data_IF_635198097628
#
_entry.id   IF_635198097628
#
_cell.length_a   1.000
_cell.length_b   1.000
_cell.length_c   1.000
_cell.angle_alpha   90.00
_cell.angle_beta   90.00
_cell.angle_gamma   90.00
#
_symmetry.space_group_name_H-M   'P 1'
#
loop_
_entity.id
_entity.type
_entity.pdbx_description
1 polymer ?
#
# COMPACT_ATOMS: atom_id res chain seq x y z
N UNK A 1 -0.99 25.81 -38.60
CA UNK A 1 0.13 26.72 -37.76
C UNK A 1 0.18 25.77 -36.74
N UNK A 2 0.86 25.11 -36.89
CA UNK A 2 1.72 23.86 -36.05
C UNK A 2 2.44 24.50 -34.40
N UNK A 3 1.75 24.54 -33.77
CA UNK A 3 2.48 25.16 -32.25
C UNK A 3 3.10 24.10 -31.66
N UNK A 4 4.48 24.32 -31.69
CA UNK A 4 5.57 23.79 -31.02
C UNK A 4 6.29 24.06 -29.71
N UNK A 5 5.50 24.98 -29.43
CA UNK A 5 6.22 25.88 -28.02
C UNK A 5 4.90 26.86 -27.40
N UNK A 6 4.87 27.01 -26.43
CA UNK A 6 4.36 28.35 -25.82
C UNK A 6 5.10 29.34 -26.14
N UNK A 7 3.27 30.01 -26.83
CA UNK A 7 4.42 31.64 -26.97
C UNK A 7 4.57 32.70 -25.61
N UNK A 8 5.95 33.52 -25.43
CA UNK A 8 6.35 34.40 -24.16
C UNK A 8 5.08 34.53 -23.29
N UNK A 9 4.17 35.47 -23.61
CA UNK A 9 2.79 35.94 -22.70
C UNK A 9 1.95 34.57 -22.41
N UNK A 10 1.97 33.46 -22.81
CA UNK A 10 1.22 32.05 -22.54
C UNK A 10 2.05 31.19 -21.35
N UNK A 11 3.46 31.60 -21.14
CA UNK A 11 4.03 30.86 -20.72
C UNK A 11 4.20 31.56 -18.81
N UNK A 12 3.65 33.12 -18.72
CA UNK A 12 3.77 33.88 -17.84
C UNK A 12 2.91 33.90 -17.06
N UNK A 13 1.58 33.07 -17.57
CA UNK A 13 0.28 32.83 -16.99
C UNK A 13 0.57 31.49 -16.60
N UNK A 14 1.13 30.53 -17.48
CA UNK A 14 0.82 28.75 -17.52
C UNK A 14 1.07 28.36 -16.27
N UNK A 15 2.46 28.73 -15.23
CA UNK A 15 2.64 28.34 -13.86
C UNK A 15 3.24 26.44 -14.44
N UNK A 16 2.20 25.82 -13.15
CA UNK A 16 2.84 24.42 -13.93
C UNK A 16 1.28 24.03 -14.35
N UNK A 17 1.43 23.01 -14.79
CA UNK A 17 -0.12 22.42 -15.67
C UNK A 17 -0.19 20.84 -15.11
N UNK A 18 -1.31 20.42 -15.68
CA UNK A 18 -1.39 18.87 -16.10
C UNK A 18 -2.27 18.79 -17.27
N UNK A 19 -1.53 17.81 -18.22
CA UNK A 19 -2.16 17.54 -19.03
C UNK A 19 -2.06 16.12 -19.49
N UNK A 20 -2.65 15.52 -20.57
CA UNK A 20 -2.84 14.09 -21.06
C UNK A 20 -2.02 14.09 -22.38
N UNK A 21 -1.99 12.97 -22.95
CA UNK A 21 -1.71 13.05 -24.27
C UNK A 21 -2.90 11.74 -24.98
N UNK A 22 -3.37 11.69 -26.03
CA UNK A 22 -4.27 11.21 -26.69
C UNK A 22 -3.96 10.38 -27.98
N UNK A 23 -4.19 9.07 -27.89
CA UNK A 23 -4.26 8.74 -29.45
C UNK A 23 -5.43 8.80 -30.47
N UNK A 24 -4.86 9.13 -31.68
CA UNK A 24 -6.15 9.84 -32.40
C UNK A 24 -7.04 8.83 -33.12
N UNK A 25 -6.22 7.65 -32.77
CA UNK A 25 -7.02 6.52 -34.18
C UNK A 25 -8.21 6.03 -32.94
N UNK A 26 -7.93 6.54 -31.78
CA UNK A 26 -9.02 5.40 -31.06
C UNK A 26 -9.85 6.63 -29.70
N UNK A 27 -8.91 7.64 -29.71
CA UNK A 27 -9.48 8.62 -28.63
C UNK A 27 -8.89 8.33 -27.29
N UNK A 28 -8.34 6.98 -27.47
CA UNK A 28 -7.32 6.57 -25.98
C UNK A 28 -6.54 8.29 -25.16
N UNK A 29 -6.80 7.91 -24.33
CA UNK A 29 -5.45 8.65 -22.99
C UNK A 29 -4.07 7.33 -22.63
N UNK A 30 -3.69 7.91 -23.00
CA UNK A 30 -1.80 6.66 -23.02
C UNK A 30 -1.28 7.23 -22.47
N UNK A 31 -1.42 8.50 -21.78
CA UNK A 31 -0.07 9.51 -20.40
C UNK A 31 -0.82 10.51 -20.54
N UNK A 32 -0.45 10.43 -18.97
CA UNK A 32 -0.85 12.21 -18.23
C UNK A 32 0.11 12.28 -17.59
N UNK A 33 0.57 13.78 -17.76
CA UNK A 33 1.41 14.00 -17.43
C UNK A 33 1.66 15.50 -16.43
N UNK A 34 2.55 16.15 -15.22
CA UNK A 34 2.55 17.08 -14.98
C UNK A 34 3.94 18.31 -15.90
N UNK A 35 3.94 19.33 -16.22
CA UNK A 35 4.90 20.11 -16.63
C UNK A 35 4.82 21.74 -16.33
N UNK A 36 6.62 22.40 -16.80
CA UNK A 36 6.47 23.48 -16.52
C UNK A 36 7.02 24.21 -18.24
N UNK A 37 6.75 25.42 -18.60
CA UNK A 37 7.47 25.79 -19.76
C UNK A 37 6.75 25.29 -20.73
N UNK A 38 7.74 24.38 -21.74
CA UNK A 38 7.18 23.23 -22.85
C UNK A 38 7.64 22.27 -23.04
N UNK A 39 7.12 21.36 -21.64
CA UNK A 39 7.22 20.05 -21.46
C UNK A 39 6.45 19.35 -22.39
N UNK A 40 5.17 19.63 -22.66
CA UNK A 40 4.19 19.05 -23.34
C UNK A 40 4.36 18.96 -24.61
N UNK A 41 5.10 19.41 -25.20
CA UNK A 41 5.62 19.73 -26.56
C UNK A 41 7.20 18.96 -26.59
N UNK A 42 7.98 18.61 -25.24
CA UNK A 42 9.38 18.03 -25.33
C UNK A 42 8.78 16.10 -25.64
N UNK A 43 7.68 15.92 -24.57
CA UNK A 43 6.99 14.39 -24.44
C UNK A 43 6.31 14.68 -25.69
N UNK A 44 5.83 15.17 -26.50
CA UNK A 44 4.97 14.89 -27.82
C UNK A 44 6.65 14.69 -28.58
N UNK A 45 7.43 15.13 -29.09
CA UNK A 45 8.57 15.13 -29.84
C UNK A 45 9.15 13.83 -29.31
N UNK A 46 8.86 13.01 -28.14
CA UNK A 46 9.49 12.25 -27.60
C UNK A 46 10.79 12.73 -27.09
N UNK A 47 11.16 13.90 -26.77
CA UNK A 47 12.43 14.19 -26.13
C UNK A 47 12.02 13.85 -24.80
N UNK A 48 13.07 13.11 -24.62
CA UNK A 48 13.41 12.70 -22.80
C UNK A 48 13.96 12.88 -21.84
N UNK A 49 13.55 13.84 -20.87
CA UNK A 49 14.56 13.91 -19.67
C UNK A 49 15.34 13.20 -19.18
N UNK A 50 16.46 13.34 -18.42
CA UNK A 50 16.90 11.92 -18.14
C UNK A 50 16.96 11.39 -16.62
N UNK A 51 15.38 11.14 -16.06
CA UNK A 51 14.88 11.33 -15.40
C UNK A 51 13.52 10.26 -15.41
N UNK A 52 13.65 10.00 -16.64
CA UNK A 52 12.59 8.37 -16.91
C UNK A 52 13.04 7.55 -17.08
N UNK A 53 12.34 6.76 -16.57
CA UNK A 53 12.92 4.75 -16.60
C UNK A 53 13.09 3.95 -17.97
N UNK A 54 14.42 3.39 -18.23
CA UNK A 54 14.38 3.10 -19.42
C UNK A 54 13.73 1.80 -20.38
N UNK A 55 12.98 1.01 -19.49
CA UNK A 55 11.98 0.45 -20.17
C UNK A 55 10.25 0.98 -20.68
N UNK A 56 10.15 1.92 -19.56
CA UNK A 56 9.02 2.60 -20.00
C UNK A 56 9.02 3.61 -20.55
N UNK A 57 9.82 4.73 -20.91
CA UNK A 57 10.47 5.00 -22.41
C UNK A 57 10.05 5.02 -23.73
N UNK A 58 9.99 3.44 -23.28
CA UNK A 58 10.14 2.46 -24.93
C UNK A 58 8.32 2.19 -24.87
N UNK A 59 7.53 2.18 -23.90
CA UNK A 59 6.01 2.33 -24.38
C UNK A 59 5.38 3.42 -24.57
N UNK A 60 6.01 4.25 -24.31
CA UNK A 60 5.14 5.72 -24.94
C UNK A 60 6.00 6.21 -26.26
N UNK A 61 7.16 6.03 -25.81
CA UNK A 61 8.05 6.35 -27.65
C UNK A 61 7.58 5.41 -28.45
N UNK A 62 7.33 4.15 -28.43
CA UNK A 62 6.24 3.34 -28.98
C UNK A 62 4.57 3.53 -29.56
N UNK A 63 4.27 3.79 -28.80
CA UNK A 63 2.66 4.40 -28.99
C UNK A 63 2.72 5.67 -29.64
N UNK A 64 3.85 6.64 -29.37
CA UNK A 64 4.50 8.10 -30.16
C UNK A 64 4.25 7.64 -31.36
N UNK A 65 5.90 6.90 -31.76
CA UNK A 65 6.10 6.04 -33.17
C UNK A 65 4.88 5.71 -34.38
N UNK A 66 4.03 4.62 -33.36
CA UNK A 66 3.10 4.33 -34.12
C UNK A 66 1.80 5.29 -34.50
N UNK A 67 1.68 5.97 -34.13
CA UNK A 67 0.96 7.28 -34.48
C UNK A 67 1.11 8.17 -35.39
N UNK A 68 2.96 8.22 -35.38
CA UNK A 68 3.28 8.63 -36.31
C UNK A 68 3.56 8.46 -37.95
N UNK A 69 3.61 6.93 -37.58
CA UNK A 69 3.71 5.77 -38.87
C UNK A 69 2.17 5.79 -39.77
N UNK A 70 1.19 6.06 -39.03
CA UNK A 70 -0.32 6.07 -38.96
C UNK A 70 -0.45 7.52 -39.86
N UNK A 71 0.95 8.30 -39.95
CA UNK A 71 0.39 9.77 -40.64
C UNK A 71 -0.62 10.98 -39.66
N UNK A 72 -0.26 10.42 -38.10
CA UNK A 72 -1.25 10.98 -37.40
C UNK A 72 -0.76 12.11 -36.58
N UNK A 73 -1.21 13.09 -35.77
CA UNK A 73 -0.47 13.86 -34.72
C UNK A 73 -1.46 13.43 -33.43
N UNK A 74 -0.27 13.06 -32.42
CA UNK A 74 -0.95 13.19 -31.02
C UNK A 74 -1.52 14.26 -30.47
N UNK A 75 -2.72 13.72 -30.07
CA UNK A 75 -3.36 14.97 -29.36
C UNK A 75 -3.09 15.05 -28.19
N UNK A 76 -3.03 16.41 -27.76
CA UNK A 76 -2.76 16.75 -26.31
C UNK A 76 -3.79 17.94 -25.25
N UNK A 77 -4.12 17.59 -24.47
CA UNK A 77 -5.12 18.18 -23.47
C UNK A 77 -4.79 19.22 -22.43
N UNK A 78 -4.74 20.07 -22.26
CA UNK A 78 -4.43 20.96 -20.59
C UNK A 78 -5.62 20.40 -20.08
N UNK A 79 -5.61 19.80 -18.52
CA UNK A 79 -6.56 19.64 -17.88
C UNK A 79 -6.67 20.81 -16.62
N UNK A 80 -5.37 21.32 -16.65
CA UNK A 80 -5.46 22.49 -15.60
C UNK A 80 -4.08 23.33 -15.24
N UNK A 81 -4.27 24.47 -15.46
CA UNK A 81 -2.93 25.29 -15.63
C UNK A 81 -3.03 26.26 -14.67
N UNK A 82 -2.02 27.27 -14.61
CA UNK A 82 -2.05 28.32 -13.50
C UNK A 82 -1.53 27.94 -12.25
N UNK A 83 -0.89 26.31 -11.81
CA UNK A 83 -0.55 26.01 -10.72
C UNK A 83 0.92 26.75 -10.04
N UNK A 84 0.47 26.96 -9.19
CA UNK A 84 1.49 27.61 -8.47
C UNK A 84 2.92 27.16 -8.16
N UNK A 85 2.71 25.81 -7.65
CA UNK A 85 3.74 24.99 -6.99
C UNK A 85 3.63 23.71 -7.61
N UNK A 86 4.48 22.75 -7.53
CA UNK A 86 4.87 21.63 -8.21
C UNK A 86 3.93 20.45 -7.05
N UNK A 87 3.65 20.74 -5.78
CA UNK A 87 3.08 19.71 -5.04
C UNK A 87 1.95 19.23 -5.69
N UNK A 88 1.14 20.93 -5.71
CA UNK A 88 -0.50 20.75 -6.22
C UNK A 88 -0.29 20.21 -7.68
N UNK A 89 0.24 20.45 -8.69
CA UNK A 89 0.31 19.90 -10.20
C UNK A 89 0.77 17.98 -10.08
N UNK A 90 1.29 18.01 -8.70
CA UNK A 90 1.63 16.15 -8.52
C UNK A 90 0.20 16.10 -8.06
N UNK A 91 -0.18 16.18 -7.21
CA UNK A 91 -1.43 15.81 -6.72
C UNK A 91 -2.51 15.62 -8.00
N UNK A 92 -3.02 16.88 -8.80
CA UNK A 92 -3.63 16.48 -9.67
C UNK A 92 -3.41 15.80 -10.66
N UNK A 93 -2.39 15.57 -11.24
CA UNK A 93 -1.99 14.07 -11.86
C UNK A 93 -1.99 13.14 -11.74
N UNK A 94 -1.83 12.80 -10.33
CA UNK A 94 -2.16 11.72 -9.55
C UNK A 94 -3.44 11.37 -9.67
N UNK A 95 -4.23 11.82 -9.49
CA UNK A 95 -6.07 11.45 -9.52
C UNK A 95 -6.50 11.73 -10.75
N UNK A 96 -5.78 12.42 -11.72
CA UNK A 96 -6.22 12.12 -12.80
C UNK A 96 -5.42 10.60 -13.91
N UNK A 97 -4.07 10.38 -13.23
CA UNK A 97 -3.48 8.59 -13.37
C UNK A 97 -4.77 8.14 -13.45
N UNK A 98 -5.27 7.94 -11.84
CA UNK A 98 -5.98 7.04 -11.14
C UNK A 98 -7.49 7.38 -11.74
N UNK A 99 -7.50 8.22 -12.37
CA UNK A 99 -9.31 8.28 -13.88
C UNK A 99 -9.26 7.70 -14.87
N UNK A 100 -7.79 7.26 -15.45
CA UNK A 100 -7.59 6.99 -16.48
C UNK A 100 -6.97 5.69 -16.61
N UNK A 101 -7.42 4.54 -17.25
CA UNK A 101 -7.04 3.20 -17.35
C UNK A 101 -6.08 2.90 -17.98
N UNK A 102 -4.99 2.12 -18.33
CA UNK A 102 -4.15 1.89 -19.53
C UNK A 102 -2.99 2.90 -19.78
N UNK A 103 -2.69 3.66 -18.79
CA UNK A 103 -2.01 4.82 -18.92
C UNK A 103 -0.26 4.04 -19.07
N UNK A 104 0.70 4.97 -19.90
CA UNK A 104 1.96 4.06 -19.98
C UNK A 104 2.55 5.04 -18.64
N UNK A 105 2.21 5.58 -18.08
CA UNK A 105 3.16 6.20 -16.90
C UNK A 105 3.69 5.13 -16.28
N UNK A 106 4.73 5.43 -15.83
CA UNK A 106 5.55 4.75 -15.08
C UNK A 106 5.18 4.28 -13.02
N UNK A 107 4.17 4.92 -12.96
CA UNK A 107 3.48 4.96 -11.52
C UNK A 107 2.01 5.21 -11.74
N UNK A 108 1.05 3.66 -11.39
CA UNK A 108 0.10 4.33 -10.41
C UNK A 108 0.15 5.51 -9.27
N UNK A 109 -0.33 6.58 -10.19
CA UNK A 109 -0.33 8.38 -9.28
C UNK A 109 0.14 8.01 -7.86
N UNK A 110 1.49 8.40 -7.53
CA UNK A 110 2.39 8.34 -6.29
C UNK A 110 1.80 8.91 -5.44
N UNK A 111 1.60 7.76 -4.46
CA UNK A 111 0.28 8.31 -3.26
C UNK A 111 -1.24 7.57 -3.54
N UNK A 112 -0.55 6.37 -4.52
CA UNK A 112 -2.37 5.53 -5.13
C UNK A 112 -2.75 4.84 -3.71
N UNK A 113 -1.76 4.38 -3.14
CA UNK A 113 -1.90 2.70 -2.07
C UNK A 113 -2.42 3.85 -0.58
N UNK A 114 -2.19 5.32 -0.38
CA UNK A 114 -2.45 5.73 0.50
C UNK A 114 -3.99 6.78 0.62
N UNK A 115 -4.22 7.87 -0.46
CA UNK A 115 -4.63 8.52 -1.16
C UNK A 115 -5.15 8.84 -2.09
N UNK A 116 -5.17 7.48 -3.31
CA UNK A 116 -5.87 7.20 -4.61
C UNK A 116 -7.22 6.63 -3.97
N UNK A 117 -7.53 6.19 -5.70
CA UNK A 117 -8.99 6.42 -5.91
C UNK A 117 -9.08 5.32 -4.49
N UNK A 118 -10.45 5.46 -3.76
CA UNK A 118 -10.74 4.51 -2.78
C UNK A 118 -12.39 4.60 -2.91
N UNK A 119 -12.86 2.93 -2.39
CA UNK A 119 -14.48 3.15 -1.94
C UNK A 119 -14.65 3.73 -1.06
N UNK A 120 -15.83 4.61 -0.54
CA UNK A 120 -16.33 5.04 0.69
C UNK A 120 -16.14 4.11 1.88
N UNK A 121 -16.30 2.74 1.65
CA UNK A 121 -16.47 1.68 2.66
C UNK A 121 -14.93 1.67 2.72
N UNK A 122 -14.07 1.68 2.23
CA UNK A 122 -12.68 1.27 2.59
C UNK A 122 -12.15 2.87 2.62
N UNK A 123 -12.93 4.10 2.66
CA UNK A 123 -12.24 5.13 3.48
C UNK A 123 -12.90 5.00 4.89
N UNK A 124 -14.00 4.58 4.90
CA UNK A 124 -14.51 4.59 6.56
C UNK A 124 -14.31 3.51 7.50
N UNK A 125 -13.68 2.43 6.36
CA UNK A 125 -12.92 1.49 7.36
C UNK A 125 -11.36 1.73 7.75
N UNK A 126 -10.94 2.70 7.12
CA UNK A 126 -9.29 3.36 7.28
C UNK A 126 -9.13 4.27 8.11
N UNK A 127 -10.61 5.73 8.23
CA UNK A 127 -10.37 6.49 9.44
C UNK A 127 -11.00 6.52 10.20
N UNK A 128 -11.97 5.75 10.04
CA UNK A 128 -13.22 5.12 11.04
C UNK A 128 -13.53 3.60 11.53
N UNK A 129 -12.19 2.55 11.93
CA UNK A 129 -12.23 1.20 11.76
C UNK A 129 -13.70 1.30 13.04
N UNK A 130 -14.60 0.12 13.10
CA UNK A 130 -15.43 -0.63 14.31
C UNK A 130 -14.36 -1.01 15.38
N UNK A 131 -14.98 -0.92 16.87
CA UNK A 131 -14.68 -1.00 18.08
C UNK A 131 -14.77 -2.54 17.89
N UNK A 132 -14.07 -3.71 18.08
CA UNK A 132 -13.95 -4.99 18.19
C UNK A 132 -15.92 -5.21 19.51
N UNK A 133 -16.30 -5.86 18.83
CA UNK A 133 -17.06 -6.77 20.11
C UNK A 133 -16.55 -8.06 20.32
N UNK A 134 -16.06 -8.85 20.88
CA UNK A 134 -15.62 -10.00 21.04
C UNK A 134 -16.95 -11.07 21.29
N UNK A 135 -16.84 -11.91 20.47
CA UNK A 135 -18.00 -13.24 20.58
C UNK A 135 -17.04 -14.79 20.71
N UNK A 136 -15.75 -14.57 20.70
CA UNK A 136 -14.54 -15.68 20.75
C UNK A 136 -13.46 -15.10 22.07
N UNK A 137 -13.25 -16.21 22.41
CA UNK A 137 -11.74 -16.14 23.60
C UNK A 137 -10.51 -15.60 22.19
N UNK A 138 -10.62 -14.52 22.41
CA UNK A 138 -9.54 -13.69 21.68
C UNK A 138 -7.83 -13.53 21.94
N UNK A 139 -6.88 -14.20 21.43
CA UNK A 139 -5.23 -14.06 21.50
C UNK A 139 -5.05 -12.74 20.71
N UNK A 140 -5.17 -11.70 21.12
CA UNK A 140 -4.29 -10.83 20.29
C UNK A 140 -3.06 -10.37 20.92
N UNK A 141 -2.68 -10.11 19.28
CA UNK A 141 -0.69 -9.95 19.57
C UNK A 141 -0.46 -8.86 18.27
N UNK A 142 -0.18 -7.78 18.85
CA UNK A 142 0.32 -6.85 18.37
C UNK A 142 1.92 -6.89 17.89
N UNK A 143 1.72 -6.79 16.63
CA UNK A 143 3.19 -6.41 15.56
C UNK A 143 3.56 -5.61 15.47
N UNK A 144 5.11 -5.06 15.59
CA UNK A 144 5.43 -3.79 14.74
C UNK A 144 6.03 -4.30 13.87
N UNK A 145 5.10 -4.09 12.64
CA UNK A 145 5.49 -3.59 10.90
C UNK A 145 6.86 -2.76 10.67
N UNK A 146 8.14 -3.09 11.41
CA UNK A 146 9.15 -2.41 10.84
C UNK A 146 9.77 -2.70 9.72
N UNK A 147 9.78 -3.75 9.15
CA UNK A 147 10.46 -4.05 7.76
C UNK A 147 9.20 -4.18 6.86
N UNK A 148 9.15 -3.66 5.52
CA UNK A 148 7.88 -4.01 4.32
C UNK A 148 7.68 -5.54 4.04
N UNK A 149 8.85 -6.37 4.19
CA UNK A 149 9.60 -7.53 3.45
C UNK A 149 8.92 -8.72 4.56
N UNK A 150 8.41 -8.69 5.49
CA UNK A 150 8.07 -9.51 6.79
C UNK A 150 6.27 -9.71 6.68
N UNK A 151 5.79 -11.14 6.04
CA UNK A 151 4.75 -11.77 6.23
C UNK A 151 4.13 -11.33 7.29
N UNK A 152 2.74 -10.96 7.49
CA UNK A 152 1.98 -10.55 8.23
C UNK A 152 1.77 -12.17 9.49
N UNK A 153 1.71 -13.21 8.92
CA UNK A 153 1.06 -14.44 9.54
C UNK A 153 2.69 -14.61 10.06
N UNK A 154 3.77 -14.94 9.59
CA UNK A 154 5.29 -14.69 9.81
C UNK A 154 5.72 -14.39 11.48
N UNK A 155 5.31 -12.75 11.07
CA UNK A 155 5.16 -11.95 12.09
C UNK A 155 4.68 -11.83 13.49
N UNK A 156 3.46 -12.66 13.22
CA UNK A 156 2.34 -12.64 14.39
C UNK A 156 2.57 -14.42 14.73
N UNK A 157 2.97 -15.15 14.15
CA UNK A 157 3.17 -17.11 14.76
C UNK A 157 4.63 -16.75 15.42
N UNK A 158 5.16 -16.28 15.73
CA UNK A 158 7.14 -15.82 16.00
C UNK A 158 7.29 -14.66 16.12
N UNK A 159 7.54 -14.62 17.87
CA UNK A 159 7.97 -15.34 18.99
C UNK A 159 7.47 -14.90 20.67
N UNK A 160 7.10 -15.44 21.31
CA UNK A 160 5.92 -14.17 22.01
C UNK A 160 6.17 -14.90 23.24
N UNK A 161 6.28 -14.39 24.57
CA UNK A 161 6.52 -14.61 26.00
C UNK A 161 4.56 -14.91 26.42
N UNK A 162 4.39 -15.81 26.15
CA UNK A 162 3.03 -16.73 26.91
C UNK A 162 2.81 -18.04 27.56
N UNK A 163 1.98 -18.14 28.57
CA UNK A 163 1.62 -19.19 28.94
C UNK A 163 0.49 -19.93 27.94
N UNK A 164 1.61 -21.23 27.52
CA UNK A 164 1.01 -22.24 26.54
C UNK A 164 -0.77 -22.60 26.87
N UNK A 165 -0.38 -23.28 28.10
CA UNK A 165 -2.18 -23.66 28.73
C UNK A 165 -3.04 -22.68 28.26
N UNK A 166 -3.12 -21.41 28.67
CA UNK A 166 -3.63 -20.20 28.80
C UNK A 166 -3.77 -19.95 26.94
N UNK A 167 -2.87 -19.76 26.13
CA UNK A 167 -2.90 -19.46 24.96
C UNK A 167 -3.95 -20.78 24.24
N UNK A 168 -3.80 -21.84 24.48
CA UNK A 168 -4.23 -22.65 23.75
C UNK A 168 -5.77 -22.94 23.86
N UNK A 169 -6.39 -21.94 24.80
CA UNK A 169 -7.52 -22.04 25.00
C UNK A 169 -8.18 -20.60 24.10
N UNK A 170 -7.81 -20.35 23.16
CA UNK A 170 -8.21 -19.26 22.72
C UNK A 170 -8.51 -19.93 21.15
N UNK A 171 -9.67 -19.18 21.11
CA UNK A 171 -10.52 -19.99 19.85
C UNK A 171 -10.06 -19.36 18.51
N UNK A 172 -9.53 -17.61 18.74
CA UNK A 172 -8.80 -16.76 17.78
C UNK A 172 -7.44 -16.65 17.96
N UNK A 173 -7.11 -16.19 17.08
CA UNK A 173 -5.52 -15.23 17.40
C UNK A 173 -6.06 -13.96 16.39
N UNK A 174 -5.85 -12.57 17.14
CA UNK A 174 -5.97 -11.50 16.27
C UNK A 174 -4.34 -10.67 16.25
N UNK A 175 -3.91 -11.09 15.13
CA UNK A 175 -2.74 -10.35 14.62
C UNK A 175 -3.10 -8.73 14.49
N UNK A 176 -2.65 -7.51 15.18
CA UNK A 176 -2.90 -6.14 15.15
C UNK A 176 -1.69 -5.39 15.34
N UNK A 177 -1.80 -4.47 14.10
CA UNK A 177 -0.94 -3.45 13.54
C UNK A 177 -1.25 -1.93 13.90
N UNK A 178 -0.53 -1.43 14.77
CA UNK A 178 -1.03 0.28 15.54
C UNK A 178 -2.77 0.02 15.81
N UNK A 179 -3.28 -1.13 16.72
CA UNK A 179 -4.39 -1.58 17.09
C UNK A 179 -5.33 -1.54 15.98
N UNK A 180 -5.53 -2.11 14.96
CA UNK A 180 -6.07 -2.17 14.09
C UNK A 180 -5.77 -4.02 13.41
N UNK A 181 -7.07 -4.76 13.58
CA UNK A 181 -6.80 -6.55 13.02
C UNK A 181 -6.44 -6.09 11.97
N UNK A 182 -5.54 -6.87 11.64
CA UNK A 182 -4.91 -6.96 9.68
C UNK A 182 -4.61 -8.32 9.55
N UNK A 183 -5.22 -9.68 10.24
CA UNK A 183 -4.89 -11.04 10.00
C UNK A 183 -5.81 -11.50 11.70
N UNK A 184 -6.49 -12.36 11.18
CA UNK A 184 -7.02 -13.36 12.28
C UNK A 184 -6.75 -14.46 11.49
N UNK A 185 -6.47 -15.59 12.90
CA UNK A 185 -5.50 -17.02 13.04
C UNK A 185 -6.37 -18.02 14.00
N UNK A 186 -6.37 -19.46 13.71
CA UNK A 186 -6.60 -20.42 14.17
C UNK A 186 -5.07 -20.92 14.68
N UNK A 187 -5.16 -21.25 15.73
CA UNK A 187 -3.49 -21.97 15.92
C UNK A 187 -3.76 -23.40 16.15
N UNK A 188 -3.00 -24.23 15.52
CA UNK A 188 -3.29 -25.77 15.25
C UNK A 188 -2.64 -26.00 16.70
N UNK A 189 -1.40 -25.57 16.46
CA UNK A 189 -0.57 -26.24 18.03
C UNK A 189 0.32 -24.61 18.21
N UNK A 190 0.78 -25.10 19.53
CA UNK A 190 1.79 -24.04 20.24
C UNK A 190 3.05 -24.96 20.47
N UNK A 191 4.35 -24.45 20.32
CA UNK A 191 6.13 -24.61 19.97
C UNK A 191 6.81 -23.88 20.49
N UNK A 192 7.83 -24.62 21.06
CA UNK A 192 8.72 -23.63 21.36
C UNK A 192 9.58 -22.69 20.18
N UNK A 193 9.72 -21.65 20.37
CA UNK A 193 10.47 -20.70 19.63
C UNK A 193 11.87 -21.47 19.19
N UNK A 194 12.29 -22.07 18.30
CA UNK A 194 13.27 -23.12 17.56
C UNK A 194 13.99 -22.77 16.49
N UNK A 195 15.07 -23.02 16.39
CA UNK A 195 15.04 -23.45 14.61
C UNK A 195 14.05 -24.73 14.44
N UNK A 196 14.42 -25.97 15.12
CA UNK A 196 14.17 -26.80 14.60
C UNK A 196 12.10 -27.31 14.77
N UNK A 197 11.92 -26.19 15.36
CA UNK A 197 10.29 -26.00 15.19
C UNK A 197 9.50 -24.94 14.31
N UNK A 198 10.61 -24.04 13.61
CA UNK A 198 10.30 -22.83 12.66
C UNK A 198 11.39 -22.58 11.60
N UNK A 199 12.05 -23.66 11.19
CA UNK A 199 13.28 -23.53 10.28
C UNK A 199 12.68 -22.45 9.17
N UNK A 200 11.54 -22.16 9.42
CA UNK A 200 11.20 -20.69 7.89
C UNK A 200 11.38 -19.37 8.63
N UNK A 201 11.88 -19.35 9.65
CA UNK A 201 12.16 -17.61 10.11
C UNK A 201 13.27 -17.17 9.35
N UNK A 202 13.58 -16.03 8.64
CA UNK A 202 14.65 -16.00 8.18
C UNK A 202 16.51 -15.42 9.69
N UNK A 203 15.69 -15.07 10.32
CA UNK A 203 16.30 -14.15 10.97
C UNK A 203 17.15 -14.85 12.20
N UNK A 204 17.14 -16.07 11.83
CA UNK A 204 18.01 -17.27 12.77
C UNK A 204 19.35 -17.22 12.23
N UNK A 205 19.71 -16.76 10.39
CA UNK A 205 20.86 -16.39 10.45
C UNK A 205 21.76 -15.16 10.48
N UNK A 206 20.75 -14.13 11.05
CA UNK A 206 21.22 -12.83 11.25
C UNK A 206 21.79 -12.10 12.13
N UNK A 207 21.90 -13.15 13.69
CA UNK A 207 22.46 -12.87 14.79
C UNK A 207 22.41 -14.09 15.59
N UNK A 208 23.44 -14.14 15.98
CA UNK A 208 23.64 -15.39 16.96
C UNK A 208 23.12 -15.23 18.24
N UNK A 209 23.14 -14.69 18.43
CA UNK A 209 22.41 -14.12 19.91
C UNK A 209 20.51 -14.02 20.02
N UNK A 210 20.16 -13.98 18.55
CA UNK A 210 18.78 -14.15 18.64
C UNK A 210 18.23 -15.19 18.85
N UNK A 211 18.84 -16.46 18.75
CA UNK A 211 17.86 -17.73 19.13
C UNK A 211 17.68 -17.97 20.79
N UNK A 212 19.22 -17.57 21.32
CA UNK A 212 19.21 -17.35 22.55
C UNK A 212 17.76 -16.68 23.39
N UNK A 213 18.12 -15.58 22.56
CA UNK A 213 16.71 -14.47 23.31
C UNK A 213 15.25 -15.23 22.97
N UNK A 214 15.46 -16.27 22.21
CA UNK A 214 14.02 -17.32 21.85
C UNK A 214 13.55 -18.38 23.10
N UNK A 215 14.56 -18.52 23.74
CA UNK A 215 14.39 -19.93 24.01
C UNK A 215 13.40 -20.06 25.28
N UNK A 216 13.05 -18.66 25.76
CA UNK A 216 11.36 -19.08 26.66
C UNK A 216 10.06 -18.69 25.97
N UNK A 217 10.22 -18.74 24.88
CA UNK A 217 9.12 -18.31 23.71
C UNK A 217 8.32 -18.90 23.39
N UNK A 218 7.27 -18.72 22.53
CA UNK A 218 6.70 -19.88 22.16
C UNK A 218 6.04 -19.25 21.22
N UNK A 219 5.80 -20.15 19.65
CA UNK A 219 5.43 -19.34 18.71
C UNK A 219 3.71 -20.19 18.77
N UNK A 220 3.13 -20.02 17.24
CA UNK A 220 2.55 -21.21 17.03
C UNK A 220 2.46 -21.86 15.18
N UNK A 221 1.90 -22.66 15.36
CA UNK A 221 1.45 -23.44 13.79
C UNK A 221 0.00 -23.19 13.57
N UNK A 222 -0.42 -22.73 12.65
CA UNK A 222 -1.63 -22.68 12.24
C UNK A 222 -2.23 -22.16 11.10
N UNK A 223 -3.63 -21.50 10.75
CA UNK A 223 -4.31 -21.04 9.16
C UNK A 223 -4.96 -20.04 9.98
N UNK A 224 -5.01 -19.23 8.90
CA UNK A 224 -6.44 -18.37 8.38
C UNK A 224 -7.90 -18.82 9.39
N UNK A 225 -8.12 -17.94 10.08
CA UNK A 225 -9.60 -18.55 10.71
C UNK A 225 -11.01 -18.65 9.40
N UNK A 226 -11.48 -19.67 9.48
CA UNK A 226 -12.84 -19.78 8.81
C UNK A 226 -12.97 -18.23 8.28
N UNK A 227 -13.83 -17.57 7.19
CA UNK A 227 -13.99 -16.46 6.80
C UNK A 227 -15.58 -15.60 7.43
N UNK A 228 -16.44 -16.91 8.27
CA UNK A 228 -17.65 -16.70 8.90
C UNK A 228 -17.08 -15.91 10.55
N UNK A 229 -15.50 -16.04 11.01
CA UNK A 229 -15.16 -15.48 12.49
C UNK A 229 -14.15 -14.45 11.42
N UNK A 230 -13.46 -14.48 11.05
CA UNK A 230 -12.70 -13.68 10.37
C UNK A 230 -12.90 -12.41 9.74
N UNK A 231 -14.42 -12.46 9.27
CA UNK A 231 -15.11 -10.97 9.16
C UNK A 231 -15.92 -9.91 10.41
N UNK A 232 -15.59 -11.09 11.21
CA UNK A 232 -15.93 -10.31 12.84
C UNK A 232 -15.04 -9.52 12.95
N UNK A 233 -13.83 -10.02 12.53
CA UNK A 233 -12.49 -9.21 13.46
C UNK A 233 -11.85 -7.89 12.56
N UNK A 234 -11.47 -8.49 10.94
CA UNK A 234 -10.73 -7.96 10.22
C UNK A 234 -10.89 -6.50 9.98
N UNK A 235 -9.98 -5.44 9.71
CA UNK A 235 -9.91 -4.11 10.25
C UNK A 235 -10.38 -3.16 11.04
N UNK A 236 -11.24 -3.81 12.17
CA UNK A 236 -11.54 -3.27 13.24
C UNK A 236 -10.93 -3.06 14.58
N UNK A 237 -11.23 -2.41 15.14
CA UNK A 237 -9.83 -1.70 16.26
C UNK A 237 -10.43 -2.27 17.63
N UNK A 238 -8.74 -2.66 17.97
CA UNK A 238 -9.27 -3.19 19.65
C UNK A 238 -10.29 -2.34 20.64
N UNK A 239 -10.48 -2.86 21.66
CA UNK A 239 -11.17 -1.63 22.17
C UNK A 239 -9.65 -0.59 23.36
N UNK A 240 -10.60 0.28 23.78
CA UNK A 240 -9.55 1.34 23.89
C UNK A 240 -8.51 0.99 25.35
N UNK A 241 -10.16 0.64 26.22
CA UNK A 241 -9.51 -0.19 27.57
C UNK A 241 -8.26 -0.95 27.85
N UNK A 242 -8.09 -2.18 26.28
CA UNK A 242 -7.10 -3.20 26.01
C UNK A 242 -6.14 -2.66 25.26
N UNK A 243 -6.20 -1.05 25.08
CA UNK A 243 -5.08 -0.47 24.23
C UNK A 243 -4.05 0.36 25.07
N UNK A 244 -4.33 0.31 26.39
CA UNK A 244 -3.76 1.39 28.13
C UNK A 244 -2.16 1.43 27.49
N UNK A 245 -1.87 3.02 27.00
CA UNK A 245 -0.46 2.98 26.93
C UNK A 245 0.59 2.53 28.44
N UNK A 246 1.89 1.94 27.93
CA UNK A 246 2.55 1.37 29.06
C UNK A 246 2.18 0.05 29.50
N UNK A 247 1.51 -0.89 28.52
CA UNK A 247 1.30 -2.41 28.70
C UNK A 247 2.51 -2.86 28.02
N UNK A 248 3.44 -3.63 28.75
CA UNK A 248 4.80 -3.83 28.40
C UNK A 248 4.93 -5.40 27.16
N UNK A 249 3.39 -6.13 27.35
CA UNK A 249 2.93 -6.89 26.46
C UNK A 249 2.75 -7.05 25.24
N UNK A 250 3.29 -7.00 23.97
CA UNK A 250 2.17 -7.16 22.61
C UNK A 250 1.55 -7.78 22.81
N UNK A 251 1.26 -9.14 23.80
CA UNK A 251 0.03 -10.44 23.89
C UNK A 251 -0.95 -9.90 24.75
N UNK A 252 -2.05 -9.75 24.74
CA UNK A 252 -3.22 -9.71 25.31
C UNK A 252 -4.47 -10.71 25.37
N UNK A 253 -5.23 -10.51 26.28
CA UNK A 253 -6.33 -11.60 25.52
C UNK A 253 -8.01 -11.14 25.75
N UNK A 254 -8.81 -11.27 25.44
CA UNK A 254 -10.17 -10.84 25.32
C UNK A 254 -10.53 -10.77 26.75
N UNK A 255 -11.76 -9.81 27.05
CA UNK A 255 -12.17 -9.84 28.45
C UNK A 255 -13.36 -11.03 28.58
N UNK A 256 -12.98 -11.42 29.75
CA UNK A 256 -13.83 -12.53 29.96
C UNK A 256 -13.13 -13.78 29.93
N UNK A 257 -11.87 -14.08 29.37
CA UNK A 257 -10.79 -15.16 28.36
C UNK A 257 -10.88 -15.85 29.83
N UNK A 258 -11.24 -15.93 30.55
CA UNK A 258 -10.37 -17.27 31.69
C UNK A 258 -11.77 -17.78 32.32
N UNK A 259 -12.88 -17.05 32.03
CA UNK A 259 -14.00 -17.05 32.47
C UNK A 259 -14.50 -18.47 32.05
#
# INVERSE_FOLDING_TARGET
MDINEFPPGVMEHLGWYVYRLIDPRDGSTFYVGKGKGNRVFAHMRGEVAAVDDDELLSNKLKQLREIRLAGLEVIHVIHRHGIADEKTAYEVEAALIDAYPGLTNIMNGAGSNEYGAAHIKELIATYQPETIVFQHKALMISVNRSSKDVDLYDAVRFSWRVSVERARKAEVILATVKGIVRGVYVADEWLKSTRENFPEISSWDEDEEFEATQNSRFGFRGKVAPPAIAQLYLGKKIPEDLRKKGAMSPVRYSPGFDS
#
